data_IF_851388099816
#
_entry.id   IF_851388099816
#
_cell.length_a   1.000
_cell.length_b   1.000
_cell.length_c   1.000
_cell.angle_alpha   90.00
_cell.angle_beta   90.00
_cell.angle_gamma   90.00
#
_symmetry.space_group_name_H-M   'P 1'
#
loop_
_entity.id
_entity.type
_entity.pdbx_description
1 polymer ?
#
# COMPACT_ATOMS: atom_id res chain seq x y z
N UNK A 1 22.54 -5.01 -4.61
CA UNK A 1 22.06 -6.36 -3.86
C UNK A 1 22.45 -6.96 -2.47
N UNK A 2 23.77 -7.44 -3.22
CA UNK A 2 24.66 -8.27 -2.86
C UNK A 2 25.50 -7.63 -1.04
N UNK A 3 25.72 -5.82 -0.64
CA UNK A 3 26.12 -5.53 0.60
C UNK A 3 25.25 -6.00 1.89
N UNK A 4 23.75 -6.07 1.81
CA UNK A 4 23.09 -5.96 2.50
C UNK A 4 23.02 -7.21 3.33
N UNK A 5 23.24 -8.17 2.46
CA UNK A 5 23.73 -9.65 3.14
C UNK A 5 24.92 -9.91 4.48
N UNK A 6 25.89 -9.37 3.76
CA UNK A 6 27.34 -9.64 4.48
C UNK A 6 26.97 -8.63 6.12
N UNK A 7 26.37 -7.83 5.66
CA UNK A 7 25.94 -6.62 7.21
C UNK A 7 25.44 -7.73 7.85
N UNK A 8 24.39 -8.21 7.48
CA UNK A 8 23.68 -9.03 8.31
C UNK A 8 24.15 -10.19 9.11
N UNK A 9 25.27 -10.83 8.41
CA UNK A 9 25.92 -12.05 8.78
C UNK A 9 27.04 -11.91 10.07
N UNK A 10 27.83 -10.39 9.83
CA UNK A 10 28.43 -9.81 10.62
C UNK A 10 27.71 -9.53 12.11
N UNK A 11 26.88 -8.94 12.14
CA UNK A 11 26.00 -8.40 13.10
C UNK A 11 25.64 -10.12 13.77
N UNK A 12 25.54 -10.58 13.35
CA UNK A 12 25.07 -12.55 14.23
C UNK A 12 26.20 -12.44 15.07
N UNK A 13 27.24 -13.31 14.57
CA UNK A 13 28.44 -13.38 14.77
C UNK A 13 29.15 -12.11 16.32
N UNK A 14 28.87 -11.62 15.86
CA UNK A 14 29.11 -10.15 17.20
C UNK A 14 28.25 -10.17 18.54
N UNK A 15 26.93 -10.77 17.97
CA UNK A 15 26.26 -10.92 18.99
C UNK A 15 26.22 -12.14 19.69
N UNK A 16 26.73 -13.18 19.12
CA UNK A 16 26.99 -14.22 19.65
C UNK A 16 28.64 -14.45 20.10
N UNK A 17 29.43 -13.59 20.11
CA UNK A 17 30.34 -13.29 21.04
C UNK A 17 30.43 -12.74 22.13
N UNK A 18 29.78 -11.34 21.92
CA UNK A 18 29.14 -10.92 23.46
C UNK A 18 28.82 -11.95 24.57
N UNK A 19 28.17 -12.91 24.40
CA UNK A 19 27.18 -13.23 25.66
C UNK A 19 27.97 -14.72 26.09
N UNK A 20 29.44 -14.77 25.58
CA UNK A 20 30.42 -15.80 25.80
C UNK A 20 31.77 -15.52 26.83
N UNK A 21 31.33 -14.03 27.36
CA UNK A 21 32.85 -13.44 28.19
C UNK A 21 32.10 -12.25 29.17
N UNK A 22 31.97 -13.54 30.27
CA UNK A 22 31.85 -12.38 31.50
C UNK A 22 31.75 -13.56 32.58
N UNK A 23 32.00 -13.17 33.59
CA UNK A 23 32.26 -14.02 34.89
C UNK A 23 31.54 -14.57 35.30
N UNK A 24 31.52 -15.87 35.74
CA UNK A 24 30.39 -16.61 36.99
C UNK A 24 30.62 -15.92 38.65
N UNK A 25 29.50 -15.14 38.89
CA UNK A 25 29.68 -14.41 40.29
C UNK A 25 28.54 -14.41 40.69
N UNK A 26 27.77 -13.44 40.17
CA UNK A 26 26.33 -12.85 40.57
C UNK A 26 25.47 -12.36 39.78
N UNK A 27 24.85 -13.24 38.42
CA UNK A 27 24.47 -12.87 37.48
C UNK A 27 23.24 -13.41 37.13
N UNK A 28 22.86 -14.38 37.74
CA UNK A 28 21.36 -15.27 37.19
C UNK A 28 20.19 -14.06 36.83
N UNK A 29 19.96 -14.00 38.26
CA UNK A 29 18.66 -13.18 38.43
C UNK A 29 18.73 -11.79 37.90
N UNK A 30 19.90 -11.08 37.40
CA UNK A 30 19.95 -9.65 36.90
C UNK A 30 20.07 -9.82 35.28
N UNK A 31 20.41 -11.36 34.77
CA UNK A 31 20.44 -11.37 33.60
C UNK A 31 19.03 -11.50 33.29
N UNK A 32 18.57 -12.43 33.81
CA UNK A 32 16.42 -12.64 33.72
C UNK A 32 15.69 -11.42 34.14
N UNK A 33 16.28 -10.76 34.91
CA UNK A 33 15.74 -9.24 34.89
C UNK A 33 15.52 -8.30 33.85
N UNK A 34 17.17 -8.24 32.82
CA UNK A 34 17.60 -7.70 32.27
C UNK A 34 16.96 -8.06 30.64
N UNK A 35 16.87 -9.69 30.64
CA UNK A 35 16.42 -10.16 29.39
C UNK A 35 14.24 -9.88 29.39
N UNK A 36 14.28 -9.76 30.52
CA UNK A 36 12.49 -9.20 31.05
C UNK A 36 12.01 -8.17 30.68
N UNK A 37 12.94 -7.13 30.59
CA UNK A 37 12.99 -5.45 30.43
C UNK A 37 13.29 -5.35 28.93
N UNK A 38 14.20 -6.12 28.69
CA UNK A 38 14.15 -6.18 27.07
C UNK A 38 12.65 -6.31 26.68
N UNK A 39 12.43 -7.41 26.75
CA UNK A 39 10.84 -8.00 26.38
C UNK A 39 10.10 -6.97 26.10
N UNK A 40 9.55 -6.70 27.62
CA UNK A 40 8.52 -5.57 27.84
C UNK A 40 8.60 -4.17 27.23
N UNK A 41 10.27 -3.80 27.05
CA UNK A 41 10.50 -2.93 25.89
C UNK A 41 10.20 -2.91 24.31
N UNK A 42 10.31 -3.99 24.02
CA UNK A 42 10.07 -4.77 22.69
C UNK A 42 8.47 -4.49 22.80
N UNK A 43 8.09 -5.53 23.41
CA UNK A 43 6.29 -5.06 23.60
C UNK A 43 5.60 -3.84 23.42
N UNK A 44 5.86 -2.70 24.29
CA UNK A 44 5.65 -1.65 23.78
C UNK A 44 5.98 -0.98 22.65
N UNK A 45 7.06 -1.28 22.36
CA UNK A 45 7.70 -0.58 20.74
C UNK A 45 6.58 -1.22 19.77
N UNK A 46 6.15 -2.73 19.85
CA UNK A 46 5.46 -3.19 19.14
C UNK A 46 4.28 -3.19 19.24
N UNK A 47 3.46 -2.98 20.25
CA UNK A 47 2.63 -1.92 20.94
C UNK A 47 1.81 -0.59 20.08
N UNK A 48 3.12 0.26 20.26
CA UNK A 48 3.15 1.66 19.55
C UNK A 48 3.50 1.29 17.57
N UNK A 49 3.81 0.80 17.74
CA UNK A 49 4.60 0.63 16.51
C UNK A 49 2.68 0.29 15.47
N UNK A 50 1.90 -0.73 16.19
CA UNK A 50 0.71 -1.33 15.92
C UNK A 50 -0.44 0.24 16.07
N UNK A 51 -0.39 0.87 16.91
CA UNK A 51 -1.18 1.84 17.17
C UNK A 51 -0.54 2.99 16.20
N UNK A 52 0.53 3.43 15.53
CA UNK A 52 0.64 4.23 14.45
C UNK A 52 0.45 3.87 13.50
N UNK A 53 0.61 2.13 12.98
CA UNK A 53 -0.15 1.75 11.71
C UNK A 53 -1.91 1.83 11.61
N UNK A 54 -2.00 2.07 12.76
CA UNK A 54 -3.83 1.50 13.06
C UNK A 54 -4.27 3.14 12.65
N UNK A 55 -3.36 4.27 13.28
CA UNK A 55 -3.83 5.59 12.99
C UNK A 55 -3.32 5.84 11.44
N UNK A 56 -2.45 5.72 10.88
CA UNK A 56 -1.49 6.35 9.62
C UNK A 56 -2.67 6.00 8.46
N UNK A 57 -2.93 5.25 8.62
CA UNK A 57 -4.08 4.48 6.96
C UNK A 57 -5.50 5.09 7.15
N UNK A 58 -6.51 5.47 8.06
CA UNK A 58 -7.78 5.71 7.94
C UNK A 58 -8.06 7.62 7.14
N UNK A 59 -8.00 7.25 6.21
CA UNK A 59 -8.40 8.47 5.49
C UNK A 59 -7.17 8.98 4.33
N UNK A 60 -6.21 7.85 4.23
CA UNK A 60 -5.02 8.08 3.33
C UNK A 60 -5.25 6.88 2.35
N UNK A 61 -5.78 5.88 2.28
CA UNK A 61 -5.83 4.84 1.37
C UNK A 61 -7.02 5.00 0.48
N UNK A 62 -7.62 5.64 0.59
CA UNK A 62 -8.54 5.97 -1.11
C UNK A 62 -7.73 6.85 -2.10
N UNK A 63 -7.22 8.08 -1.43
CA UNK A 63 -6.34 8.83 -2.61
C UNK A 63 -5.50 8.16 -3.00
N UNK A 64 -4.72 7.55 -2.36
CA UNK A 64 -3.33 6.80 -2.68
C UNK A 64 -4.00 5.47 -3.19
N UNK A 65 -4.98 4.73 -3.54
CA UNK A 65 -5.47 3.57 -4.80
C UNK A 65 -5.47 4.88 -6.03
N UNK A 66 -6.40 5.64 -5.60
CA UNK A 66 -6.57 6.20 -6.54
C UNK A 66 -5.39 7.08 -7.76
N UNK A 67 -4.62 7.77 -6.92
CA UNK A 67 -3.26 7.80 -7.39
C UNK A 67 -2.09 6.91 -8.27
N UNK A 68 -2.49 5.52 -7.20
CA UNK A 68 -2.01 4.53 -7.97
C UNK A 68 -2.54 4.04 -9.47
N UNK A 69 -3.80 4.09 -9.26
CA UNK A 69 -4.77 4.17 -10.07
C UNK A 69 -4.27 4.67 -11.40
N UNK A 70 -4.13 5.92 -11.78
CA UNK A 70 -3.84 6.84 -12.38
C UNK A 70 -2.26 6.58 -13.14
N UNK A 71 -1.30 6.21 -12.38
CA UNK A 71 0.03 5.94 -12.67
C UNK A 71 -0.31 4.27 -13.73
N UNK A 72 -1.05 3.73 -12.88
CA UNK A 72 -0.56 2.35 -14.15
C UNK A 72 -1.27 2.78 -15.15
N UNK A 73 -2.98 3.36 -15.33
CA UNK A 73 -3.31 3.79 -16.64
C UNK A 73 -2.13 4.49 -17.83
N UNK A 74 -1.19 5.68 -17.10
CA UNK A 74 -0.18 5.91 -18.18
C UNK A 74 0.85 4.87 -18.05
N UNK A 75 1.15 4.09 -17.26
CA UNK A 75 1.73 2.97 -17.84
C UNK A 75 1.42 2.27 -19.18
N UNK A 76 0.27 2.09 -18.76
CA UNK A 76 -0.89 0.73 -19.40
C UNK A 76 -0.42 1.63 -21.31
N UNK A 77 -1.36 3.15 -20.93
CA UNK A 77 -1.16 4.07 -22.45
C UNK A 77 0.33 3.84 -23.01
N UNK A 78 1.48 4.05 -21.93
CA UNK A 78 3.13 3.99 -22.91
C UNK A 78 2.77 2.83 -23.31
N UNK A 79 2.68 1.58 -22.44
CA UNK A 79 3.12 0.18 -23.15
C UNK A 79 2.52 -0.17 -24.53
N UNK A 80 0.96 0.55 -24.11
CA UNK A 80 0.09 0.33 -25.38
C UNK A 80 0.72 0.91 -26.68
N UNK A 81 1.32 2.14 -26.53
CA UNK A 81 2.05 2.89 -27.88
C UNK A 81 2.98 2.32 -28.16
N UNK A 82 4.01 1.92 -27.43
CA UNK A 82 5.21 1.01 -27.44
C UNK A 82 4.82 0.02 -28.29
N UNK A 83 3.63 -1.10 -27.93
CA UNK A 83 3.43 -1.60 -29.37
C UNK A 83 2.83 -1.52 -30.17
N UNK A 84 1.93 -0.82 -30.01
CA UNK A 84 1.56 -0.30 -31.91
C UNK A 84 2.25 0.21 -32.12
N UNK A 85 3.80 1.09 -32.26
CA UNK A 85 4.82 1.42 -33.16
C UNK A 85 5.75 0.20 -33.19
N UNK A 86 5.60 -0.90 -32.25
CA UNK A 86 6.85 -2.05 -32.91
C UNK A 86 6.06 -2.74 -33.83
N UNK A 87 4.47 -3.01 -34.02
CA UNK A 87 3.95 -4.01 -34.51
C UNK A 87 3.77 -3.52 -36.01
N UNK A 88 3.72 -2.01 -36.38
CA UNK A 88 3.54 -0.87 -37.25
C UNK A 88 5.26 -1.23 -38.18
N UNK A 89 5.87 -1.18 -37.48
CA UNK A 89 7.58 -1.31 -37.89
C UNK A 89 7.45 -2.62 -38.43
N UNK A 90 7.22 -3.99 -37.90
CA UNK A 90 7.16 -4.87 -38.11
C UNK A 90 6.24 -4.96 -39.92
N UNK A 91 5.74 -4.73 -39.57
CA UNK A 91 4.60 -4.81 -40.45
C UNK A 91 5.06 -3.65 -41.86
N UNK A 92 5.70 -2.74 -42.03
CA UNK A 92 6.34 -1.84 -42.94
C UNK A 92 7.91 -2.54 -43.14
N UNK A 93 8.67 -3.05 -42.32
CA UNK A 93 9.67 -4.22 -42.98
C UNK A 93 9.42 -5.80 -43.47
N UNK A 94 7.88 -6.46 -42.47
CA UNK A 94 7.56 -6.83 -44.03
C UNK A 94 7.35 -6.71 -45.29
N UNK A 95 6.61 -5.63 -45.30
CA UNK A 95 5.96 -4.55 -46.58
C UNK A 95 7.00 -4.54 -47.66
N UNK A 96 8.20 -4.19 -47.07
CA UNK A 96 9.64 -3.72 -47.82
C UNK A 96 9.91 -4.56 -48.45
N UNK A 97 10.02 -6.60 -47.67
CA UNK A 97 10.73 -7.66 -48.07
C UNK A 97 9.40 -8.49 -49.00
N UNK A 98 8.17 -8.13 -48.94
CA UNK A 98 7.34 -8.51 -49.24
C UNK A 98 6.40 -9.62 -48.92
N UNK A 99 7.02 -10.48 -47.42
CA UNK A 99 6.65 -11.31 -46.64
C UNK A 99 4.84 -10.97 -46.24
N UNK A 100 4.12 -11.88 -47.30
CA UNK A 100 2.58 -10.92 -47.07
C UNK A 100 2.00 -11.81 -45.83
N UNK A 101 2.64 -12.67 -45.39
CA UNK A 101 2.57 -13.72 -43.98
C UNK A 101 2.54 -13.07 -42.70
N UNK A 102 3.91 -12.13 -42.45
CA UNK A 102 4.14 -11.83 -41.66
C UNK A 102 3.21 -10.36 -41.58
N UNK A 103 2.65 -9.49 -42.37
CA UNK A 103 2.47 -8.62 -42.59
C UNK A 103 0.61 -8.91 -42.22
N UNK A 104 -0.11 -9.84 -42.41
CA UNK A 104 -1.57 -10.27 -41.90
C UNK A 104 -0.84 -10.41 -40.77
N UNK A 105 -0.37 -11.13 -40.17
CA UNK A 105 0.28 -11.60 -38.44
C UNK A 105 0.15 -10.38 -38.01
N UNK A 106 0.76 -9.27 -38.16
CA UNK A 106 1.01 -8.02 -37.92
C UNK A 106 -0.13 -7.09 -37.92
N UNK A 107 -1.40 -7.41 -38.79
CA UNK A 107 -2.36 -6.60 -38.54
C UNK A 107 -3.07 -7.08 -38.27
N UNK A 108 -3.35 -8.61 -37.40
CA UNK A 108 -4.12 -9.16 -36.07
C UNK A 108 -3.61 -9.52 -35.43
N UNK A 109 -2.06 -8.90 -34.86
CA UNK A 109 -1.93 -8.59 -33.93
C UNK A 109 -2.21 -7.07 -33.13
N UNK A 110 -2.49 -6.40 -34.01
CA UNK A 110 -2.43 -4.80 -33.82
C UNK A 110 -4.43 -5.15 -33.67
N UNK A 111 -5.09 -5.69 -34.35
CA UNK A 111 -6.57 -5.93 -33.46
C UNK A 111 -6.83 -6.17 -32.34
N UNK A 112 -5.65 -7.13 -32.43
CA UNK A 112 -5.73 -7.94 -31.10
C UNK A 112 -5.56 -6.90 -29.95
N UNK A 113 -4.09 -6.26 -30.11
CA UNK A 113 -3.42 -5.18 -29.05
C UNK A 113 -4.37 -4.12 -28.65
N UNK A 114 -5.36 -3.46 -29.79
CA UNK A 114 -6.47 -2.98 -29.26
C UNK A 114 -7.52 -3.13 -28.56
N UNK A 115 -8.18 -4.45 -29.02
CA UNK A 115 -8.97 -5.15 -28.05
C UNK A 115 -8.66 -5.47 -26.56
N UNK A 116 -7.23 -5.48 -26.38
CA UNK A 116 -6.89 -5.89 -24.98
C UNK A 116 -6.44 -5.05 -24.41
N UNK A 117 -6.11 -3.81 -25.22
CA UNK A 117 -5.96 -2.69 -24.22
C UNK A 117 -6.98 -1.82 -23.87
N UNK A 118 -8.07 -2.10 -24.38
CA UNK A 118 -9.90 -1.81 -24.60
C UNK A 118 -9.96 -2.19 -23.30
N UNK A 119 -10.28 -3.58 -22.89
CA UNK A 119 -10.43 -4.17 -22.43
C UNK A 119 -10.02 -3.72 -21.02
N UNK A 120 -8.64 -3.69 -20.91
CA UNK A 120 -7.59 -3.47 -19.75
C UNK A 120 -8.36 -1.97 -19.21
N UNK A 121 -8.39 -1.03 -20.23
CA UNK A 121 -8.98 0.51 -19.94
C UNK A 121 -10.04 0.53 -18.96
N UNK A 122 -11.01 -0.31 -19.67
CA UNK A 122 -12.69 -0.20 -18.87
C UNK A 122 -12.17 -0.78 -17.51
N UNK A 123 -11.75 -1.99 -16.93
CA UNK A 123 -11.24 -2.57 -16.12
C UNK A 123 -10.67 -1.45 -14.98
N UNK A 124 -10.04 -0.74 -15.35
CA UNK A 124 -8.95 0.43 -14.84
C UNK A 124 -10.61 1.22 -14.44
N UNK A 125 -10.70 1.38 -15.39
CA UNK A 125 -12.51 2.84 -15.35
C UNK A 125 -13.24 1.98 -14.17
N UNK A 126 -13.93 1.52 -14.30
CA UNK A 126 -14.57 0.54 -12.83
C UNK A 126 -14.00 0.32 -11.78
N UNK A 127 -12.53 0.13 -11.45
CA UNK A 127 -12.04 0.40 -10.36
C UNK A 127 -12.04 1.75 -9.72
N UNK A 128 -11.48 2.65 -10.94
CA UNK A 128 -11.48 4.18 -10.70
C UNK A 128 -13.24 4.66 -9.84
N UNK A 129 -13.93 4.18 -10.54
CA UNK A 129 -15.48 4.31 -10.03
C UNK A 129 -15.47 3.90 -8.64
N UNK A 130 -15.56 2.38 -8.54
CA UNK A 130 -15.81 1.93 -7.43
C UNK A 130 -14.67 2.55 -6.46
N UNK A 131 -13.39 3.34 -6.45
CA UNK A 131 -12.69 3.59 -5.49
C UNK A 131 -13.38 4.97 -5.15
N UNK A 132 -14.12 5.48 -6.14
CA UNK A 132 -14.57 6.81 -5.69
C UNK A 132 -15.61 6.76 -5.16
N UNK A 133 -17.07 5.59 -4.72
CA UNK A 133 -18.12 5.39 -4.28
C UNK A 133 -17.57 4.57 -3.29
N UNK A 134 -16.66 4.04 -2.72
CA UNK A 134 -16.30 3.67 -1.39
C UNK A 134 -15.68 4.86 -0.77
N UNK A 135 -14.83 5.69 -1.69
CA UNK A 135 -14.79 7.29 -0.80
C UNK A 135 -15.65 8.27 -0.26
N UNK A 136 -16.84 8.27 -1.61
CA UNK A 136 -18.15 9.09 -1.01
C UNK A 136 -18.62 8.29 0.38
N UNK A 137 -19.04 7.00 0.48
CA UNK A 137 -19.59 6.35 1.48
C UNK A 137 -19.00 6.21 2.12
N UNK A 138 -18.00 6.76 2.54
CA UNK A 138 -16.84 6.95 3.63
C UNK A 138 -17.14 7.96 4.07
N UNK A 139 -17.08 9.08 3.32
CA UNK A 139 -17.10 10.42 3.48
C UNK A 139 -18.70 10.93 4.51
N UNK A 140 -19.79 9.79 4.18
CA UNK A 140 -21.04 9.79 4.40
C UNK A 140 -21.38 9.66 5.75
N UNK A 141 -20.65 8.37 5.98
CA UNK A 141 -20.73 7.93 7.29
C UNK A 141 -19.80 8.88 8.46
N UNK A 142 -18.88 9.47 7.97
CA UNK A 142 -17.87 10.37 8.97
C UNK A 142 -18.93 11.68 9.46
N UNK A 143 -19.49 12.19 8.27
CA UNK A 143 -20.23 13.33 8.34
C UNK A 143 -21.60 13.08 9.36
N UNK A 144 -22.08 11.87 9.19
CA UNK A 144 -23.20 11.14 9.92
C UNK A 144 -22.27 10.84 11.18
N UNK A 145 -21.49 10.66 11.89
CA UNK A 145 -20.84 10.72 13.50
C UNK A 145 -20.21 11.59 13.77
N UNK A 146 -20.60 12.62 13.14
CA UNK A 146 -19.94 13.97 13.49
C UNK A 146 -21.76 14.64 13.95
N UNK A 147 -22.33 14.68 13.41
CA UNK A 147 -23.92 15.24 13.37
C UNK A 147 -23.80 14.74 14.63
N UNK A 148 -24.30 13.12 15.18
CA UNK A 148 -24.92 12.00 16.26
C UNK A 148 -23.97 12.91 17.62
N UNK A 149 -22.37 12.73 17.40
CA UNK A 149 -21.83 13.51 18.16
C UNK A 149 -22.33 15.04 19.00
N UNK A 150 -22.27 15.54 17.97
CA UNK A 150 -22.68 17.09 18.21
C UNK A 150 -24.24 16.76 19.00
N UNK A 151 -25.31 16.84 18.73
CA UNK A 151 -26.59 16.17 19.29
C UNK A 151 -26.12 15.81 20.76
N UNK A 152 -25.61 14.86 20.70
CA UNK A 152 -25.11 14.28 22.42
C UNK A 152 -24.74 15.20 23.01
N UNK A 153 -23.73 15.70 22.49
CA UNK A 153 -22.88 17.05 23.47
C UNK A 153 -24.41 18.14 24.13
N UNK A 154 -24.85 18.09 23.10
CA UNK A 154 -26.04 19.24 22.92
C UNK A 154 -27.15 18.58 23.82
N UNK A 155 -27.41 17.52 24.04
CA UNK A 155 -28.19 17.11 25.20
C UNK A 155 -27.45 16.79 26.89
N UNK A 156 -26.16 16.48 26.99
CA UNK A 156 -25.77 16.41 27.73
C UNK A 156 -25.42 18.06 28.59
N UNK A 157 -25.29 18.80 28.06
CA UNK A 157 -25.21 20.28 28.49
C UNK A 157 -26.33 20.47 29.00
N UNK A 158 -27.69 20.35 28.29
CA UNK A 158 -29.26 20.69 28.68
C UNK A 158 -29.50 19.95 29.71
N UNK A 159 -28.93 18.59 30.09
CA UNK A 159 -29.33 18.17 31.12
C UNK A 159 -28.67 18.33 32.92
N UNK A 160 -27.42 18.79 32.38
CA UNK A 160 -26.41 19.78 33.33
C UNK A 160 -27.45 21.02 33.80
N UNK A 161 -27.76 21.59 33.02
CA UNK A 161 -28.44 23.07 32.98
C UNK A 161 -29.84 23.06 33.74
N UNK A 162 -30.39 21.83 33.55
CA UNK A 162 -31.51 21.38 34.60
C UNK A 162 -31.43 21.09 36.12
N UNK A 163 -30.23 20.36 36.55
CA UNK A 163 -30.16 19.79 37.36
C UNK A 163 -29.46 21.59 38.19
N UNK A 164 -28.88 22.27 38.43
CA UNK A 164 -29.04 23.78 38.78
C UNK A 164 -29.60 24.30 39.07
N UNK A 165 -30.74 24.01 39.12
CA UNK A 165 -31.83 24.93 39.04
C UNK A 165 -33.20 24.56 40.44
N UNK A 166 -32.46 23.46 40.94
CA UNK A 166 -33.49 22.97 41.85
C UNK A 166 -32.46 23.21 43.14
#
# INVERSE_FOLDING_TARGET
RQGKRTEKLQRKHKSQQADANEPSGQGKEERVRRRERRREQWEMRRKERQKIRVTRGKGKGHQQQLKSLKTQMVHEEAKHRRRIARLKRIRELAAEENDTKTVERAAKLLEMELLRHNRKRQRMQEREQKALQLAEKSLSEEAQKVIKKDTDKKKTKAKEQKQGQE
#
